data_IF_627808611419
#
_entry.id   IF_627808611419
#
_cell.length_a   1.000
_cell.length_b   1.000
_cell.length_c   1.000
_cell.angle_alpha   90.00
_cell.angle_beta   90.00
_cell.angle_gamma   90.00
#
_symmetry.space_group_name_H-M   'P 1'
#
loop_
_entity.id
_entity.type
_entity.pdbx_description
1 polymer ?
#
# COMPACT_ATOMS: atom_id res chain seq x y z
N UNK A 1 -15.99 23.25 -14.27
CA UNK A 1 -15.08 21.78 -14.16
C UNK A 1 -15.22 21.82 -16.42
N UNK A 2 -13.96 21.38 -16.52
CA UNK A 2 -14.68 20.17 -18.27
C UNK A 2 -15.26 19.46 -17.60
N UNK A 3 -16.33 19.02 -18.00
CA UNK A 3 -17.26 17.87 -18.07
C UNK A 3 -16.35 16.46 -18.95
N UNK A 4 -15.56 15.45 -18.20
CA UNK A 4 -14.98 14.22 -19.35
C UNK A 4 -15.70 13.27 -18.84
N UNK A 5 -16.38 12.81 -20.18
CA UNK A 5 -16.75 11.38 -19.65
C UNK A 5 -15.98 10.30 -19.12
N UNK A 6 -17.05 9.46 -18.17
CA UNK A 6 -15.96 8.48 -17.43
C UNK A 6 -15.38 7.41 -18.36
N UNK A 7 -15.52 7.25 -19.22
CA UNK A 7 -15.17 6.24 -20.52
C UNK A 7 -13.93 6.59 -20.99
N UNK A 8 -13.51 8.39 -20.54
CA UNK A 8 -12.41 8.92 -21.35
C UNK A 8 -11.31 8.86 -19.92
N UNK A 9 -11.86 8.85 -18.82
CA UNK A 9 -11.22 8.83 -17.20
C UNK A 9 -10.46 7.26 -17.68
N UNK A 10 -11.19 6.33 -17.86
CA UNK A 10 -10.62 5.16 -17.51
C UNK A 10 -9.91 5.12 -18.80
N UNK A 11 -9.99 5.07 -19.71
CA UNK A 11 -8.89 4.56 -20.69
C UNK A 11 -7.60 5.90 -20.34
N UNK A 12 -7.60 7.27 -19.90
CA UNK A 12 -6.85 7.86 -19.75
C UNK A 12 -6.01 7.12 -18.67
N UNK A 13 -6.42 6.69 -17.35
CA UNK A 13 -6.09 6.36 -16.53
C UNK A 13 -5.25 4.79 -16.77
N UNK A 14 -5.32 4.23 -17.41
CA UNK A 14 -4.56 3.26 -18.03
C UNK A 14 -3.90 3.75 -18.69
N UNK A 15 -3.47 4.59 -19.56
CA UNK A 15 -2.89 5.04 -20.51
C UNK A 15 -1.98 5.72 -19.51
N UNK A 16 -2.12 6.36 -18.38
CA UNK A 16 -1.23 6.83 -17.31
C UNK A 16 -1.03 5.87 -16.51
N UNK A 17 -1.38 4.86 -16.63
CA UNK A 17 -0.71 3.83 -15.51
C UNK A 17 0.44 3.10 -16.11
N UNK A 18 0.67 3.50 -17.15
CA UNK A 18 1.55 2.88 -17.86
C UNK A 18 3.00 3.72 -18.04
N UNK A 19 2.87 4.92 -17.50
CA UNK A 19 3.86 5.55 -16.54
C UNK A 19 4.23 5.81 -15.13
N UNK A 20 3.43 5.11 -14.33
CA UNK A 20 3.36 5.04 -13.10
C UNK A 20 4.33 4.10 -13.06
N UNK A 21 5.60 3.91 -11.78
CA UNK A 21 6.33 3.80 -11.70
C UNK A 21 6.22 2.52 -10.70
N UNK A 22 4.98 2.59 -9.79
CA UNK A 22 5.24 1.78 -8.59
C UNK A 22 3.85 0.47 -9.46
N UNK A 23 4.24 0.40 -10.03
CA UNK A 23 2.85 -0.92 -10.94
C UNK A 23 3.33 -2.46 -9.58
N UNK A 24 4.43 -2.36 -9.68
CA UNK A 24 4.91 -3.73 -8.83
C UNK A 24 3.90 -3.57 -7.28
N UNK A 25 3.97 -2.26 -6.86
CA UNK A 25 3.27 -2.74 -5.73
C UNK A 25 2.28 -2.81 -5.53
N UNK A 26 1.54 -1.93 -6.68
CA UNK A 26 0.01 -2.45 -6.98
C UNK A 26 -0.58 -3.72 -7.12
N UNK A 27 0.52 -4.63 -7.68
CA UNK A 27 0.27 -6.27 -7.76
C UNK A 27 0.45 -6.65 -6.18
N UNK A 28 1.35 -5.97 -5.87
CA UNK A 28 1.53 -6.66 -4.32
C UNK A 28 0.71 -6.64 -3.24
N UNK A 29 0.13 -5.52 -3.68
CA UNK A 29 -1.15 -5.05 -2.00
C UNK A 29 -2.50 -5.86 -2.81
N UNK A 30 -2.95 -6.15 -4.05
CA UNK A 30 -3.84 -7.06 -4.26
C UNK A 30 -4.75 -7.80 -3.48
N UNK A 31 -3.95 -8.79 -3.36
CA UNK A 31 -4.11 -9.94 -2.18
C UNK A 31 -4.73 -8.86 -0.83
N UNK A 32 -4.74 -8.16 -0.37
CA UNK A 32 -4.55 -7.60 1.01
C UNK A 32 -5.56 -6.05 0.47
N UNK A 33 -6.71 -6.12 -0.45
CA UNK A 33 -7.41 -5.33 -0.78
C UNK A 33 -8.91 -6.31 -0.67
N UNK A 34 -8.50 -7.35 -0.46
CA UNK A 34 -10.39 -7.68 -0.05
C UNK A 34 -10.79 -7.53 1.36
N UNK A 35 -11.70 -7.39 1.83
CA UNK A 35 -12.95 -6.94 3.09
C UNK A 35 -12.31 -8.16 4.00
N UNK A 36 -11.80 -9.14 3.61
CA UNK A 36 -11.64 -10.29 4.78
C UNK A 36 -10.24 -9.89 5.41
N UNK A 37 -9.14 -9.20 4.39
CA UNK A 37 -7.99 -9.03 5.39
C UNK A 37 -8.51 -7.78 6.30
N UNK A 38 -8.09 -8.43 7.55
CA UNK A 38 -8.34 -7.25 8.61
C UNK A 38 -7.46 -6.86 8.92
N UNK A 39 -7.67 -5.12 9.63
CA UNK A 39 -6.35 -4.62 10.28
C UNK A 39 -5.90 -5.08 11.53
N UNK A 40 -4.65 -4.52 11.61
CA UNK A 40 -4.22 -5.02 13.13
C UNK A 40 -4.98 -4.30 14.21
N UNK A 41 -5.80 -5.25 14.99
CA UNK A 41 -6.78 -4.47 16.25
C UNK A 41 -5.51 -4.79 17.81
N UNK A 42 -5.16 -3.91 17.98
CA UNK A 42 -4.31 -3.60 19.75
C UNK A 42 -5.65 -4.70 20.39
N UNK A 43 -5.05 -5.11 21.59
CA UNK A 43 -5.83 -5.96 22.99
C UNK A 43 -6.18 -6.97 22.60
N UNK A 44 -6.58 -7.05 21.09
CA UNK A 44 -6.54 -8.80 20.99
C UNK A 44 -5.81 -9.67 20.59
N UNK A 45 -5.96 -11.10 20.67
CA UNK A 45 -4.75 -12.03 20.76
C UNK A 45 -4.07 -12.15 19.89
N UNK A 46 -3.08 -11.94 19.73
CA UNK A 46 -2.08 -11.77 18.55
C UNK A 46 -1.79 -13.00 17.68
N UNK A 47 -1.08 -12.97 16.32
CA UNK A 47 -1.39 -14.22 15.54
C UNK A 47 0.18 -14.83 16.33
N UNK A 48 1.27 -14.63 16.97
CA UNK A 48 1.88 -15.46 17.79
C UNK A 48 0.98 -15.95 18.62
N UNK A 49 0.39 -16.09 19.25
CA UNK A 49 -0.38 -16.72 20.63
C UNK A 49 -1.33 -17.28 19.67
N UNK A 50 -2.11 -16.60 18.32
CA UNK A 50 -2.85 -17.83 17.91
C UNK A 50 -1.97 -19.39 16.66
N UNK A 51 -1.41 -18.61 15.66
CA UNK A 51 -0.94 -19.52 15.99
C UNK A 51 -0.03 -20.43 16.46
N UNK A 52 0.86 -20.30 17.28
CA UNK A 52 1.36 -20.85 18.57
C UNK A 52 0.50 -22.04 19.17
N UNK A 53 -0.80 -21.57 19.53
CA UNK A 53 -1.82 -22.42 20.08
C UNK A 53 -2.46 -23.36 18.95
N UNK A 54 -2.68 -22.75 17.76
CA UNK A 54 -3.28 -23.78 16.63
C UNK A 54 -2.37 -24.71 16.36
N UNK A 55 -1.43 -24.21 16.60
CA UNK A 55 -0.25 -25.66 16.43
C UNK A 55 0.16 -26.33 17.12
N UNK A 56 -0.68 -25.96 18.27
CA UNK A 56 -0.45 -27.14 19.50
C UNK A 56 1.07 -26.91 20.22
N UNK A 57 1.46 -25.45 20.41
CA UNK A 57 3.24 -25.38 21.15
C UNK A 57 3.12 -24.80 21.88
N UNK A 58 3.91 -25.45 22.74
CA UNK A 58 3.97 -24.51 24.22
C UNK A 58 5.05 -23.34 24.03
N UNK A 59 4.82 -22.37 24.95
CA UNK A 59 5.86 -21.33 25.24
C UNK A 59 7.14 -22.07 25.39
N UNK A 60 7.42 -22.87 26.28
CA UNK A 60 8.46 -23.53 26.53
C UNK A 60 9.16 -24.41 25.54
N UNK A 61 8.31 -24.84 24.54
CA UNK A 61 9.54 -25.02 22.68
C UNK A 61 9.91 -23.56 22.47
N UNK A 62 8.60 -22.79 21.95
CA UNK A 62 9.28 -21.67 21.74
C UNK A 62 10.33 -20.60 22.28
N UNK A 63 10.55 -20.99 23.35
CA UNK A 63 11.84 -19.76 24.42
C UNK A 63 12.83 -21.02 23.74
N UNK A 64 12.89 -22.29 23.43
CA UNK A 64 13.83 -23.27 23.48
C UNK A 64 14.24 -23.17 21.96
N UNK A 65 13.18 -23.23 21.00
CA UNK A 65 13.52 -22.91 19.59
C UNK A 65 14.52 -21.46 18.82
N UNK A 66 14.08 -20.39 20.16
CA UNK A 66 14.44 -19.05 19.91
C UNK A 66 15.86 -18.92 20.98
N UNK A 67 16.15 -19.74 21.41
CA UNK A 67 17.34 -19.43 22.52
C UNK A 67 16.89 -18.27 23.84
N UNK A 68 15.71 -17.97 24.50
CA UNK A 68 15.35 -17.47 25.43
C UNK A 68 14.36 -18.02 26.33
N UNK A 69 14.17 -17.21 27.15
CA UNK A 69 13.70 -17.44 28.59
C UNK A 69 12.25 -17.55 27.70
N UNK A 70 11.41 -18.65 28.98
CA UNK A 70 9.44 -18.81 28.41
C UNK A 70 9.27 -17.46 28.97
N UNK A 71 9.78 -16.39 29.57
CA UNK A 71 9.27 -14.90 30.61
C UNK A 71 9.59 -14.09 28.92
N UNK A 72 10.96 -13.80 28.35
CA UNK A 72 11.32 -13.12 27.28
C UNK A 72 9.85 -13.85 26.43
N UNK A 73 9.78 -15.01 25.86
CA UNK A 73 8.56 -15.20 24.93
C UNK A 73 7.17 -14.75 24.91
N UNK A 74 6.96 -14.64 26.67
CA UNK A 74 5.76 -14.41 26.90
C UNK A 74 5.35 -13.02 26.42
N UNK A 75 6.18 -12.16 26.72
CA UNK A 75 6.93 -10.96 26.75
C UNK A 75 6.38 -10.62 24.87
N UNK A 76 7.26 -11.64 23.99
CA UNK A 76 6.95 -10.94 22.70
C UNK A 76 5.09 -11.37 22.19
N UNK A 77 4.73 -12.49 22.97
CA UNK A 77 3.47 -12.15 22.60
C UNK A 77 2.38 -11.14 23.00
N UNK A 78 3.10 -10.57 24.57
CA UNK A 78 2.02 -9.49 25.27
C UNK A 78 2.37 -8.44 24.58
N UNK A 79 3.54 -7.87 24.01
CA UNK A 79 3.83 -7.18 23.04
C UNK A 79 3.56 -6.76 21.56
N UNK A 80 3.13 -8.13 20.58
CA UNK A 80 2.54 -8.23 19.78
C UNK A 80 0.94 -7.86 19.93
N UNK A 81 0.24 -8.14 21.16
CA UNK A 81 -1.21 -7.64 21.61
C UNK A 81 -0.95 -6.06 21.80
N UNK A 82 0.36 -5.49 22.17
CA UNK A 82 0.12 -4.44 22.19
C UNK A 82 0.30 -3.45 21.67
N UNK A 83 0.96 -4.35 20.22
CA UNK A 83 1.39 -3.45 19.21
C UNK A 83 2.71 -2.47 19.05
N UNK A 84 3.41 -3.08 20.40
CA UNK A 84 5.19 -2.95 20.40
C UNK A 84 6.22 -3.83 20.02
N UNK A 85 5.67 -5.16 19.65
CA UNK A 85 6.71 -5.92 18.84
C UNK A 85 7.19 -5.30 17.80
N UNK A 86 8.89 -5.42 17.69
CA UNK A 86 9.26 -5.16 15.85
C UNK A 86 9.11 -6.00 14.94
N UNK A 87 9.04 -5.99 13.60
CA UNK A 87 8.56 -6.95 13.08
C UNK A 87 9.60 -8.05 12.78
N UNK A 88 10.80 -7.78 12.90
CA UNK A 88 12.07 -8.36 13.01
C UNK A 88 11.87 -9.51 14.43
N UNK A 89 11.39 -9.11 16.12
CA UNK A 89 10.97 -10.42 16.36
C UNK A 89 9.84 -11.41 15.92
N UNK A 90 9.05 -10.47 15.33
CA UNK A 90 7.19 -11.19 15.06
C UNK A 90 7.72 -11.97 13.65
N UNK A 91 8.62 -11.84 12.79
CA UNK A 91 9.45 -12.60 11.95
C UNK A 91 9.91 -13.83 12.09
N UNK A 92 10.69 -13.96 13.58
CA UNK A 92 11.75 -15.01 14.20
C UNK A 92 11.09 -15.78 14.73
N UNK A 93 9.90 -15.41 15.30
CA UNK A 93 9.03 -16.18 15.99
C UNK A 93 8.06 -16.82 15.27
N UNK A 94 7.44 -16.12 13.78
CA UNK A 94 6.91 -17.02 12.60
C UNK A 94 7.93 -18.03 12.23
N UNK A 95 8.98 -17.62 11.84
CA UNK A 95 9.76 -18.92 11.36
C UNK A 95 10.29 -19.79 12.37
N UNK A 96 10.43 -19.46 13.87
CA UNK A 96 10.31 -20.92 14.78
C UNK A 96 9.26 -21.44 14.53
N UNK A 97 8.17 -21.33 14.22
CA UNK A 97 6.76 -22.18 14.66
C UNK A 97 7.11 -23.15 12.91
N UNK A 98 7.96 -22.79 11.52
CA UNK A 98 7.84 -22.84 10.69
C UNK A 98 6.39 -21.82 9.97
N UNK A 99 6.90 -20.70 10.02
CA UNK A 99 5.43 -20.28 9.59
C UNK A 99 6.03 -18.79 9.20
N UNK A 100 5.99 -17.81 7.97
CA UNK A 100 6.29 -16.44 7.70
C UNK A 100 5.32 -15.64 7.79
N UNK A 101 5.96 -14.20 8.05
CA UNK A 101 5.89 -13.12 8.46
C UNK A 101 5.23 -12.35 7.16
N UNK A 102 3.43 -12.73 7.18
CA UNK A 102 3.12 -11.92 6.23
C UNK A 102 2.21 -10.33 6.34
N UNK A 103 2.90 -9.50 5.72
CA UNK A 103 2.72 -8.13 6.43
C UNK A 103 2.44 -7.04 5.04
N UNK A 104 1.69 -6.30 4.82
CA UNK A 104 1.38 -5.18 3.79
C UNK A 104 0.39 -3.93 4.45
N UNK A 105 0.79 -2.57 3.68
CA UNK A 105 0.67 -1.33 4.15
C UNK A 105 -0.45 -0.93 3.24
N UNK A 106 -1.54 -0.94 3.37
CA UNK A 106 -2.72 -0.53 2.08
C UNK A 106 -3.78 0.85 1.82
N UNK A 107 -3.78 1.61 1.32
CA UNK A 107 -4.78 2.64 1.19
C UNK A 107 -5.72 2.30 1.91
N UNK A 108 -6.43 3.19 2.94
CA UNK A 108 -7.72 2.79 4.16
C UNK A 108 -8.86 2.55 3.25
N UNK A 109 -9.36 3.29 2.32
CA UNK A 109 -10.37 3.05 1.04
C UNK A 109 -10.24 1.54 0.56
N UNK A 110 -9.22 0.75 0.53
CA UNK A 110 -8.72 -0.69 -0.41
C UNK A 110 -8.44 -0.51 -1.87
N UNK A 111 -8.13 0.16 -1.92
CA UNK A 111 -8.06 0.27 -3.56
C UNK A 111 -6.69 0.62 -3.54
N UNK A 112 -5.95 0.68 -4.94
CA UNK A 112 -4.62 0.70 -5.31
C UNK A 112 -3.79 1.98 -5.07
N UNK A 113 -2.45 2.15 -5.23
CA UNK A 113 -1.92 3.22 -4.79
C UNK A 113 -1.93 3.89 -5.85
N UNK A 114 -1.56 3.65 -7.01
CA UNK A 114 -2.48 4.48 -8.23
C UNK A 114 -3.85 4.80 -8.03
N UNK A 115 -4.61 4.20 -7.73
CA UNK A 115 -6.24 4.76 -8.23
C UNK A 115 -6.23 5.78 -6.97
N UNK A 116 -5.47 6.16 -6.08
CA UNK A 116 -5.22 6.88 -4.74
C UNK A 116 -4.82 8.16 -5.79
N UNK A 117 -3.66 8.31 -6.31
CA UNK A 117 -2.94 9.17 -7.35
C UNK A 117 -3.77 9.45 -8.63
N UNK A 118 -4.59 8.67 -9.17
CA UNK A 118 -5.31 9.59 -10.02
C UNK A 118 -6.70 10.37 -9.67
N UNK A 119 -7.01 10.07 -8.81
CA UNK A 119 -7.62 10.46 -8.29
C UNK A 119 -7.86 11.42 -7.80
N UNK A 120 -6.41 12.48 -7.06
CA UNK A 120 -5.69 13.43 -7.26
C UNK A 120 -5.54 14.22 -8.40
N UNK A 121 -5.11 13.23 -9.50
CA UNK A 121 -4.51 13.86 -10.58
C UNK A 121 -5.28 14.63 -11.42
N UNK A 122 -6.89 13.61 -11.26
CA UNK A 122 -8.13 14.22 -12.37
C UNK A 122 -8.68 15.39 -12.00
N UNK A 123 -8.77 15.41 -10.59
CA UNK A 123 -9.21 16.71 -10.06
C UNK A 123 -8.58 17.92 -10.34
N UNK A 124 -7.03 17.86 -10.57
CA UNK A 124 -6.40 18.62 -11.34
C UNK A 124 -6.19 19.05 -12.71
N UNK A 125 -6.31 17.68 -13.32
CA UNK A 125 -6.46 17.78 -14.53
C UNK A 125 -7.88 18.38 -15.26
N UNK A 126 -8.89 18.30 -14.59
CA UNK A 126 -10.31 18.65 -15.58
C UNK A 126 -10.60 19.99 -15.16
N UNK A 127 -9.48 20.80 -14.05
CA UNK A 127 -9.40 22.11 -13.96
C UNK A 127 -8.25 22.95 -14.91
N UNK A 128 -7.55 21.91 -15.55
CA UNK A 128 -6.61 22.49 -16.03
C UNK A 128 -6.70 23.25 -17.88
N UNK A 129 -6.21 24.50 -17.96
CA UNK A 129 -6.89 25.58 -19.18
C UNK A 129 -6.56 24.76 -20.52
N UNK A 130 -5.45 23.95 -20.84
CA UNK A 130 -5.15 23.54 -21.79
C UNK A 130 -6.09 22.06 -21.96
N UNK A 131 -6.99 21.77 -21.21
CA UNK A 131 -7.91 20.53 -21.90
C UNK A 131 -9.11 21.11 -22.56
N UNK A 132 -9.10 22.46 -22.37
CA UNK A 132 -10.17 23.06 -23.29
C UNK A 132 -10.38 23.06 -24.51
N UNK A 133 -8.83 23.16 -25.01
CA UNK A 133 -8.20 22.98 -26.35
C UNK A 133 -8.30 21.66 -27.33
N UNK A 134 -8.71 20.58 -26.40
CA UNK A 134 -8.30 18.88 -27.31
C UNK A 134 -9.33 18.39 -27.66
N UNK A 135 -9.62 18.11 -28.65
CA UNK A 135 -11.01 17.16 -29.13
C UNK A 135 -11.25 16.59 -28.81
N UNK A 136 -12.48 15.87 -28.91
CA UNK A 136 -13.21 14.65 -28.34
C UNK A 136 -12.91 13.52 -28.69
N UNK A 137 -12.16 13.24 -29.48
CA UNK A 137 -11.36 12.03 -30.31
C UNK A 137 -10.09 11.64 -29.39
N UNK A 138 -9.59 12.24 -28.56
CA UNK A 138 -7.98 12.79 -28.13
C UNK A 138 -8.07 13.21 -26.63
N UNK A 139 -9.12 12.99 -26.22
CA UNK A 139 -9.52 13.60 -25.06
C UNK A 139 -8.44 12.81 -23.98
N UNK A 140 -9.44 11.40 -23.76
CA UNK A 140 -8.32 10.42 -23.15
C UNK A 140 -6.76 10.46 -23.14
N UNK A 141 -6.29 10.70 -24.26
CA UNK A 141 -4.62 11.02 -24.48
C UNK A 141 -4.31 11.62 -23.72
N UNK A 142 -5.03 13.02 -23.97
CA UNK A 142 -4.96 14.22 -22.97
C UNK A 142 -4.89 14.40 -21.82
N UNK A 143 -5.71 13.70 -21.56
CA UNK A 143 -5.48 13.75 -20.16
C UNK A 143 -4.77 13.15 -19.03
N UNK A 144 -4.24 11.84 -19.86
CA UNK A 144 -3.43 11.02 -19.41
C UNK A 144 -1.79 11.88 -19.80
N UNK A 145 -1.81 12.72 -20.59
CA UNK A 145 -0.79 13.48 -20.69
C UNK A 145 -0.30 14.71 -19.98
N UNK A 146 -1.41 15.14 -19.55
CA UNK A 146 -1.71 16.42 -18.55
C UNK A 146 -1.10 15.82 -17.10
N UNK A 147 -1.99 14.77 -16.97
CA UNK A 147 -1.79 13.90 -15.98
C UNK A 147 0.28 13.60 -15.21
N UNK A 148 0.51 13.12 -16.80
CA UNK A 148 1.75 12.80 -16.28
C UNK A 148 2.41 13.79 -16.06
N UNK A 149 2.36 15.32 -16.90
CA UNK A 149 3.11 16.41 -16.76
C UNK A 149 2.78 16.84 -15.26
N UNK A 150 1.74 16.77 -14.98
CA UNK A 150 1.23 17.33 -13.09
C UNK A 150 2.21 16.65 -12.54
N UNK A 151 2.39 14.77 -12.33
CA UNK A 151 3.02 14.11 -11.29
C UNK A 151 4.54 14.35 -11.90
N UNK A 152 5.26 14.95 -12.08
CA UNK A 152 6.63 15.64 -12.78
C UNK A 152 6.67 16.75 -12.37
N UNK A 153 5.32 18.04 -12.21
CA UNK A 153 5.97 18.95 -11.69
C UNK A 153 6.33 19.24 -10.29
N UNK A 154 7.77 20.19 -10.00
CA UNK A 154 7.90 20.27 -8.90
C UNK A 154 7.41 20.81 -8.03
N UNK A 155 6.35 22.67 -8.39
CA UNK A 155 5.23 23.11 -7.65
C UNK A 155 4.44 22.00 -7.43
N UNK A 156 3.36 21.08 -8.38
CA UNK A 156 2.73 20.35 -8.05
C UNK A 156 2.75 19.27 -6.98
N UNK A 157 4.08 19.09 -6.72
CA UNK A 157 4.14 17.89 -5.96
C UNK A 157 4.33 18.27 -4.79
N UNK A 158 5.34 19.74 -4.92
CA UNK A 158 5.44 19.99 -3.44
C UNK A 158 4.41 20.86 -2.51
N UNK A 159 3.01 21.55 -3.61
CA UNK A 159 1.91 21.68 -2.63
C UNK A 159 1.13 20.42 -2.29
N UNK A 160 1.31 19.59 -2.96
CA UNK A 160 0.82 18.11 -2.59
C UNK A 160 1.94 17.28 -1.07
N UNK A 161 2.73 17.76 -0.37
CA UNK A 161 3.85 16.62 -0.02
C UNK A 161 4.47 15.80 -0.63
N UNK A 162 4.77 15.74 -2.03
CA UNK A 162 5.16 14.54 -2.75
C UNK A 162 6.37 14.55 -2.88
N UNK A 163 7.38 13.24 -2.67
CA UNK A 163 8.66 13.34 -3.06
C UNK A 163 8.97 13.85 -4.56
N UNK A 164 9.89 14.38 -4.52
CA UNK A 164 10.56 15.02 -5.28
C UNK A 164 11.38 14.04 -6.31
N UNK A 165 12.09 12.55 -5.13
CA UNK A 165 12.38 11.86 -5.97
C UNK A 165 11.79 10.98 -6.67
N UNK A 166 10.11 10.42 -6.34
CA UNK A 166 9.33 9.83 -7.22
C UNK A 166 9.22 9.78 -8.36
N UNK A 167 9.31 8.95 -9.19
CA UNK A 167 9.01 9.19 -10.87
C UNK A 167 10.45 9.73 -11.57
N UNK A 168 11.34 10.01 -10.69
CA UNK A 168 12.57 10.35 -11.75
C UNK A 168 13.09 8.66 -12.70
N UNK A 169 13.07 8.45 -13.52
CA UNK A 169 13.79 7.27 -13.85
C UNK A 169 15.22 7.30 -13.12
N UNK A 170 15.81 6.14 -12.33
CA UNK A 170 17.07 5.59 -12.18
C UNK A 170 17.93 5.86 -13.54
N UNK A 171 18.84 6.36 -13.79
CA UNK A 171 19.50 6.58 -14.71
C UNK A 171 20.47 5.14 -14.67
#
# INVERSE_FOLDING_TARGET
MINVEEKDLEKAFLIWYRHFNFKNSDQEIIPFLKSEATLFHPEQIGWLEKARTGLFLSTHFMAKALDISSAAYSKFEQREKDGSISLKNLALAAEAMDCELVYAIRPKQRTNFSSVIWKILVHAVVRHPSLRSYDKNHRAKSVAAIATKLMKNPEFKKNRNWSQRANQKTE
#
